data_IF_792851612458
#
_entry.id   IF_792851612458
#
_cell.length_a   1.000
_cell.length_b   1.000
_cell.length_c   1.000
_cell.angle_alpha   90.00
_cell.angle_beta   90.00
_cell.angle_gamma   90.00
#
_symmetry.space_group_name_H-M   'P 1'
#
loop_
_entity.id
_entity.type
_entity.pdbx_description
1 polymer ?
#
# COMPACT_ATOMS: atom_id res chain seq x y z
N UNK A 1 -18.61 2.17 -17.01
CA UNK A 1 -18.88 0.92 -16.29
C UNK A 1 -17.46 0.46 -15.07
N UNK A 2 -17.76 0.56 -14.09
CA UNK A 2 -16.66 0.72 -12.62
C UNK A 2 -16.93 -0.87 -12.46
N UNK A 3 -15.42 -1.33 -12.79
CA UNK A 3 -15.03 -2.63 -12.27
C UNK A 3 -14.79 -2.60 -11.06
N UNK A 4 -16.12 -3.84 -10.23
CA UNK A 4 -15.13 -3.96 -8.77
C UNK A 4 -13.76 -4.53 -8.71
N UNK A 5 -13.41 -4.04 -7.43
CA UNK A 5 -11.34 -4.34 -7.23
C UNK A 5 -11.02 -4.79 -5.91
N UNK A 6 -10.82 -5.95 -5.75
CA UNK A 6 -10.14 -6.61 -4.76
C UNK A 6 -8.79 -6.36 -4.32
N UNK A 7 -8.14 -5.98 -3.25
CA UNK A 7 -6.72 -5.56 -2.86
C UNK A 7 -6.68 -6.45 -2.05
N UNK A 8 -5.82 -6.95 -1.70
CA UNK A 8 -4.49 -7.62 -0.70
C UNK A 8 -3.38 -7.93 -0.97
N UNK A 9 -2.50 -8.13 0.27
CA UNK A 9 -1.34 -7.93 0.25
C UNK A 9 -0.52 -6.52 1.26
N UNK A 10 0.56 -6.29 1.05
CA UNK A 10 0.68 -4.97 2.00
C UNK A 10 2.49 -4.78 1.25
N UNK A 11 2.74 -3.54 1.48
CA UNK A 11 4.10 -2.63 1.08
C UNK A 11 4.55 -2.44 2.52
N UNK A 12 5.64 -3.46 2.96
CA UNK A 12 6.52 -3.01 4.44
C UNK A 12 7.05 -2.02 3.96
N UNK A 13 7.72 -1.59 5.43
CA UNK A 13 8.54 0.35 5.36
C UNK A 13 9.88 -0.30 6.06
N UNK A 14 10.37 0.19 5.73
CA UNK A 14 11.89 -0.14 6.46
C UNK A 14 13.31 0.96 6.41
N UNK A 15 13.27 1.95 7.38
CA UNK A 15 13.24 1.49 9.13
C UNK A 15 11.13 2.67 8.90
N UNK A 16 10.82 2.01 9.82
CA UNK A 16 9.17 2.22 9.97
C UNK A 16 9.26 4.21 10.01
N UNK A 17 8.36 4.51 9.22
CA UNK A 17 7.56 5.79 9.85
C UNK A 17 7.28 6.07 11.12
N UNK A 18 8.16 7.03 11.78
CA UNK A 18 7.62 7.87 13.15
C UNK A 18 6.44 8.60 13.22
N UNK A 19 5.89 8.51 14.83
CA UNK A 19 4.79 9.48 14.52
C UNK A 19 5.04 11.39 14.63
N UNK A 20 6.07 11.21 14.88
CA UNK A 20 6.18 12.37 14.65
C UNK A 20 6.31 13.03 12.91
N UNK A 21 6.30 12.07 11.90
CA UNK A 21 6.56 12.29 10.09
C UNK A 21 4.95 11.95 9.67
N UNK A 22 4.44 11.02 10.86
CA UNK A 22 3.27 10.42 10.48
C UNK A 22 1.66 11.93 11.11
N UNK A 23 2.20 12.88 11.54
CA UNK A 23 1.14 14.13 12.45
C UNK A 23 0.93 14.63 10.91
N UNK A 24 -0.31 14.92 10.62
CA UNK A 24 -0.89 15.33 9.84
C UNK A 24 -0.58 14.71 8.46
N UNK A 25 0.17 13.51 8.35
CA UNK A 25 -0.34 12.35 6.92
C UNK A 25 -2.13 11.88 6.95
N UNK A 26 -2.33 12.29 5.62
CA UNK A 26 -3.61 11.91 5.04
C UNK A 26 -3.83 10.14 5.22
N UNK A 27 -2.60 9.49 5.02
CA UNK A 27 -2.54 8.40 5.14
C UNK A 27 -2.66 7.27 6.31
N UNK A 28 -2.99 7.87 7.80
CA UNK A 28 -3.39 7.62 8.65
C UNK A 28 -4.78 7.49 8.99
N UNK A 29 -5.38 6.52 9.50
CA UNK A 29 -6.83 5.96 9.64
C UNK A 29 -6.89 6.57 10.74
N UNK A 30 -8.02 7.38 11.36
CA UNK A 30 -8.46 8.20 12.28
C UNK A 30 -10.16 8.17 11.98
N UNK A 31 -10.86 8.22 13.20
CA UNK A 31 -11.85 8.14 13.68
C UNK A 31 -13.21 9.15 12.41
N UNK A 32 -12.37 10.02 12.09
CA UNK A 32 -12.81 11.06 10.63
C UNK A 32 -12.93 10.27 9.54
N UNK A 33 -11.98 9.76 8.96
CA UNK A 33 -11.78 9.43 8.31
C UNK A 33 -12.13 8.20 7.53
N UNK A 34 -13.08 8.08 6.14
CA UNK A 34 -14.03 6.58 6.32
C UNK A 34 -13.01 5.79 5.61
N UNK A 35 -12.87 4.54 5.50
CA UNK A 35 -12.52 3.49 4.82
C UNK A 35 -11.83 3.57 2.89
N UNK A 36 -13.26 3.95 2.80
CA UNK A 36 -13.68 4.54 1.28
C UNK A 36 -12.86 5.37 0.73
N UNK A 37 -12.18 6.46 1.79
CA UNK A 37 -11.80 7.32 1.40
C UNK A 37 -10.13 7.71 0.37
N UNK A 38 -9.68 6.52 0.82
CA UNK A 38 -8.42 5.95 -0.16
C UNK A 38 -8.54 4.42 -0.10
N UNK A 39 -7.67 3.76 -1.39
CA UNK A 39 -7.67 2.67 -1.78
C UNK A 39 -6.27 1.98 -0.65
N UNK A 40 -5.73 2.96 0.07
CA UNK A 40 -4.18 2.18 0.82
C UNK A 40 -4.35 3.29 2.02
N UNK A 41 -3.53 2.44 3.30
CA UNK A 41 -3.75 3.27 4.78
C UNK A 41 -1.90 3.00 4.82
N UNK A 42 -1.55 3.99 5.97
CA UNK A 42 -0.59 3.62 6.32
C UNK A 42 -0.66 3.06 8.12
N UNK A 43 -0.39 1.40 7.90
CA UNK A 43 -0.56 0.69 9.07
C UNK A 43 0.36 0.63 10.16
N UNK A 44 -0.30 1.22 11.07
CA UNK A 44 0.13 1.47 11.90
C UNK A 44 0.84 0.68 13.38
N UNK A 45 1.64 0.30 13.96
CA UNK A 45 1.57 -0.86 15.30
C UNK A 45 1.66 -0.01 16.57
N UNK A 46 1.43 0.22 17.55
CA UNK A 46 1.68 0.90 19.07
C UNK A 46 2.69 0.05 19.64
N UNK A 47 4.32 0.21 19.79
CA UNK A 47 4.76 -0.70 20.63
C UNK A 47 5.71 0.14 22.13
N UNK A 48 4.84 -1.01 22.79
CA UNK A 48 5.30 0.04 24.21
C UNK A 48 6.81 -0.95 25.00
N UNK A 49 7.59 -0.16 25.36
CA UNK A 49 8.50 -0.53 26.18
C UNK A 49 8.59 0.04 27.71
N UNK A 50 8.90 -1.10 27.88
CA UNK A 50 9.47 -0.30 29.86
C UNK A 50 10.92 0.09 29.88
N UNK A 51 10.65 1.68 30.41
CA UNK A 51 11.85 1.88 30.65
C UNK A 51 11.87 2.55 32.16
N UNK A 52 13.29 2.40 32.72
CA UNK A 52 13.70 2.91 34.02
C UNK A 52 13.15 4.58 34.54
N UNK A 53 12.62 4.62 33.21
CA UNK A 53 11.15 6.43 34.03
C UNK A 53 10.11 6.01 33.66
N UNK A 54 9.45 5.18 33.18
CA UNK A 54 8.21 4.40 32.94
C UNK A 54 7.95 3.85 31.94
N UNK A 55 6.55 3.57 31.34
CA UNK A 55 6.66 2.75 30.25
C UNK A 55 5.95 3.96 29.25
N UNK A 56 6.85 3.93 28.24
CA UNK A 56 7.12 4.67 26.85
C UNK A 56 6.13 3.38 25.77
N UNK A 57 5.36 4.63 25.31
CA UNK A 57 4.21 4.10 24.01
C UNK A 57 4.99 5.05 22.70
N UNK A 58 5.19 3.99 21.94
CA UNK A 58 5.78 4.87 20.70
C UNK A 58 4.78 4.26 19.20
N UNK A 59 3.98 4.89 18.65
CA UNK A 59 3.39 4.83 17.12
C UNK A 59 4.25 5.31 16.30
N UNK A 60 4.07 3.72 15.33
CA UNK A 60 5.32 4.17 13.62
C UNK A 60 4.19 2.82 12.62
N UNK A 61 4.37 3.62 11.57
CA UNK A 61 3.68 3.23 10.47
C UNK A 61 5.09 2.10 10.16
N UNK A 62 4.50 0.89 10.00
CA UNK A 62 5.62 -0.12 8.98
C UNK A 62 4.66 -0.54 7.96
N UNK A 63 4.06 -0.46 7.17
CA UNK A 63 3.57 -0.94 6.29
C UNK A 63 2.69 0.00 5.26
N UNK A 64 2.09 -0.04 4.24
CA UNK A 64 1.01 0.28 3.75
C UNK A 64 0.04 -0.60 3.29
N UNK A 65 -1.13 -0.51 3.73
CA UNK A 65 -1.97 -1.50 3.57
C UNK A 65 -3.36 -1.13 2.67
N UNK A 66 -3.67 -1.99 1.86
CA UNK A 66 -5.06 -1.56 1.19
C UNK A 66 -6.17 -1.77 2.20
N UNK A 67 -7.16 -0.28 1.54
CA UNK A 67 -8.81 -0.54 2.25
C UNK A 67 -9.17 -1.54 2.64
N UNK A 68 -9.77 -1.12 3.53
CA UNK A 68 -10.72 -2.79 4.09
C UNK A 68 -12.34 -2.54 3.48
N UNK A 69 -12.39 -1.51 2.48
CA UNK A 69 -13.52 -1.80 1.83
C UNK A 69 -14.22 -2.75 0.98
N UNK A 70 -15.38 -2.79 0.90
CA UNK A 70 -15.97 -4.36 0.46
C UNK A 70 -15.38 -4.10 -1.25
N UNK A 71 -16.01 -2.89 -1.96
CA UNK A 71 -16.08 -2.22 -3.09
C UNK A 71 -15.36 -0.74 -3.47
N UNK A 72 -13.99 -1.25 -3.93
CA UNK A 72 -12.88 -0.30 -4.56
C UNK A 72 -13.11 -0.34 -5.86
N UNK A 73 -12.33 0.69 -6.44
CA UNK A 73 -11.91 0.94 -7.96
C UNK A 73 -10.35 1.15 -7.61
N UNK A 74 -9.73 0.60 -8.19
CA UNK A 74 -8.04 0.19 -7.74
C UNK A 74 -7.28 1.47 -9.00
N UNK A 75 -8.21 2.17 -9.76
CA UNK A 75 -7.27 2.81 -10.54
C UNK A 75 -6.88 4.44 -10.34
N UNK A 76 -6.51 4.83 -8.81
CA UNK A 76 -6.12 5.50 -8.06
C UNK A 76 -4.82 4.68 -7.55
N UNK A 77 -4.66 3.47 -7.47
CA UNK A 77 -4.16 3.13 -6.17
C UNK A 77 -2.61 2.81 -6.62
N UNK A 78 -1.81 3.41 -7.72
CA UNK A 78 -0.65 3.22 -7.99
C UNK A 78 0.05 4.57 -7.22
N UNK A 79 -1.30 5.77 -8.00
CA UNK A 79 -0.96 7.32 -6.93
C UNK A 79 -1.06 7.13 -6.14
N UNK A 80 -1.58 6.74 -5.10
CA UNK A 80 -2.09 6.94 -3.91
C UNK A 80 -0.87 6.53 -3.06
N UNK A 81 -0.23 5.12 -3.72
CA UNK A 81 0.70 4.32 -2.87
C UNK A 81 2.34 5.28 -3.47
N UNK A 82 2.39 6.25 -4.51
CA UNK A 82 3.53 6.90 -5.19
C UNK A 82 3.19 8.48 -3.95
N UNK A 83 2.02 9.02 -3.58
CA UNK A 83 1.92 10.16 -3.10
C UNK A 83 2.83 9.62 -1.47
N UNK A 84 2.44 8.22 -0.65
CA UNK A 84 2.68 7.98 0.47
C UNK A 84 4.45 7.87 0.25
N UNK A 85 4.70 7.23 -0.72
CA UNK A 85 6.46 7.18 -1.21
C UNK A 85 7.20 8.45 -1.16
N UNK A 86 6.30 9.65 -2.14
CA UNK A 86 6.93 10.71 -1.90
C UNK A 86 6.84 11.73 -0.32
N UNK A 87 5.61 10.97 0.25
CA UNK A 87 5.65 12.08 1.72
C UNK A 87 6.51 11.85 2.59
N UNK A 88 7.10 10.19 2.31
CA UNK A 88 7.57 9.69 3.15
C UNK A 88 8.95 8.53 2.92
N UNK A 89 9.30 8.77 1.47
CA UNK A 89 10.01 7.27 1.34
C UNK A 89 11.61 7.94 1.83
N UNK A 90 12.29 9.72 1.85
CA UNK A 90 13.45 9.57 2.14
C UNK A 90 13.62 8.38 3.51
N UNK A 91 15.31 8.17 2.59
CA UNK A 91 15.80 7.01 3.73
C UNK A 91 15.40 6.02 4.22
N UNK A 92 14.33 5.16 3.55
CA UNK A 92 13.63 4.51 3.68
C UNK A 92 13.28 3.30 1.84
N UNK A 93 13.14 2.05 2.62
CA UNK A 93 12.56 1.26 1.63
C UNK A 93 11.32 0.73 1.48
N UNK A 94 10.57 0.48 0.42
CA UNK A 94 9.13 -0.36 0.60
C UNK A 94 9.29 -1.33 0.03
N UNK A 95 9.29 -2.65 0.18
CA UNK A 95 9.11 -4.00 -0.10
C UNK A 95 7.97 -4.85 -0.02
N UNK A 96 7.19 -5.26 -0.72
CA UNK A 96 6.01 -6.15 -1.05
C UNK A 96 5.68 -5.91 -2.10
N UNK A 97 4.14 -5.79 -2.46
CA UNK A 97 3.71 -5.65 -3.25
C UNK A 97 1.60 -5.41 -2.60
N UNK A 98 0.57 -5.01 -3.45
CA UNK A 98 -0.51 -4.66 -3.56
C UNK A 98 -1.19 -5.52 -4.25
N UNK A 99 -1.91 -6.67 -4.71
CA UNK A 99 -2.25 -7.07 -5.46
C UNK A 99 -4.05 -6.81 -5.89
N UNK A 100 -4.14 -6.26 -7.09
CA UNK A 100 -5.64 -6.78 -7.56
C UNK A 100 -5.96 -7.38 -8.32
N UNK A 101 -7.24 -7.97 -8.12
CA UNK A 101 -8.07 -8.98 -8.61
C UNK A 101 -9.61 -8.11 -9.46
N UNK A 102 -9.83 -8.03 -10.54
CA UNK A 102 -10.98 -7.69 -10.75
C UNK A 102 -12.09 -8.81 -10.42
N UNK A 103 -13.05 -8.73 -11.06
CA UNK A 103 -14.61 -9.42 -11.32
C UNK A 103 -14.35 -10.68 -12.20
N UNK A 104 -14.03 -10.51 -13.29
CA UNK A 104 -13.62 -10.80 -14.18
C UNK A 104 -11.83 -11.43 -14.51
N UNK A 105 -11.49 -12.10 -15.15
CA UNK A 105 -9.97 -13.57 -15.28
C UNK A 105 -10.06 -13.35 -16.60
N UNK A 106 -8.56 -12.57 -17.10
CA UNK A 106 -7.66 -12.40 -16.20
C UNK A 106 -7.27 -10.79 -16.02
N UNK A 107 -8.12 -10.32 -14.71
CA UNK A 107 -8.28 -8.56 -14.34
C UNK A 107 -7.12 -8.64 -13.29
N UNK A 108 -5.87 -9.08 -13.52
CA UNK A 108 -5.29 -9.29 -12.20
C UNK A 108 -3.84 -8.59 -12.02
N UNK A 109 -3.36 -7.39 -11.74
CA UNK A 109 -2.45 -6.86 -11.72
C UNK A 109 -1.61 -6.47 -10.13
N UNK A 110 -0.35 -5.85 -10.12
CA UNK A 110 0.22 -5.43 -9.03
C UNK A 110 0.67 -4.11 -9.05
N UNK A 111 0.73 -3.21 -7.79
CA UNK A 111 1.35 -2.27 -7.37
C UNK A 111 2.66 -3.03 -6.19
N UNK A 112 3.93 -2.26 -7.15
CA UNK A 112 5.08 -2.56 -6.12
C UNK A 112 5.80 -1.09 -5.92
N UNK A 113 6.67 -0.89 -5.06
CA UNK A 113 7.87 0.06 -5.55
C UNK A 113 9.17 -0.36 -5.50
N UNK A 114 9.52 0.35 -6.89
CA UNK A 114 10.97 0.29 -7.22
C UNK A 114 11.38 1.63 -7.53
N UNK A 115 13.35 1.61 -7.03
CA UNK A 115 13.50 2.82 -7.39
C UNK A 115 12.79 3.90 -6.74
N UNK A 116 11.91 3.98 -5.42
CA UNK A 116 11.07 5.10 -5.07
C UNK A 116 10.12 5.89 -5.78
N UNK A 117 9.62 4.56 -6.38
CA UNK A 117 8.40 4.99 -7.44
C UNK A 117 7.87 4.05 -7.29
N UNK A 118 6.24 4.38 -7.25
CA UNK A 118 4.68 3.30 -7.50
C UNK A 118 4.74 2.48 -8.69
N UNK A 119 5.12 1.58 -9.30
CA UNK A 119 5.07 0.91 -10.54
C UNK A 119 3.71 0.11 -10.57
N UNK A 120 3.18 0.20 -11.33
CA UNK A 120 2.03 -0.88 -11.78
C UNK A 120 2.66 -2.08 -12.75
N UNK A 121 2.85 -3.35 -12.46
CA UNK A 121 3.25 -4.49 -13.02
C UNK A 121 1.59 -5.05 -13.25
N UNK A 122 1.73 -5.89 -14.42
CA UNK A 122 0.43 -6.32 -15.45
C UNK A 122 1.29 -7.92 -15.67
N UNK A 123 0.67 -9.18 -15.28
CA UNK A 123 1.08 -10.51 -15.72
C UNK A 123 1.27 -10.42 -16.96
N UNK A 124 2.37 -11.37 -17.51
CA UNK A 124 2.68 -11.42 -19.31
C UNK A 124 1.97 -13.16 -19.69
N UNK A 125 1.32 -12.87 -20.16
CA UNK A 125 0.93 -14.49 -21.24
C UNK A 125 2.51 -14.79 -21.74
N UNK A 126 2.86 -16.21 -21.65
CA UNK A 126 3.99 -16.99 -22.33
C UNK A 126 3.92 -17.85 -22.80
N UNK A 127 4.06 -17.71 -24.49
CA UNK A 127 3.51 -18.77 -25.04
C UNK A 127 4.64 -20.34 -25.36
N UNK A 128 4.06 -21.36 -25.74
CA UNK A 128 5.69 -22.01 -25.50
C UNK A 128 6.16 -22.07 -26.64
N UNK A 129 6.12 -21.61 -27.74
CA UNK A 129 7.26 -21.01 -28.43
C UNK A 129 7.74 -19.43 -27.98
N UNK A 130 7.28 -18.90 -27.13
CA UNK A 130 8.64 -17.62 -26.69
C UNK A 130 7.72 -16.21 -26.93
N UNK A 131 6.42 -16.57 -27.42
CA UNK A 131 5.82 -15.43 -27.49
C UNK A 131 4.77 -14.65 -26.54
N UNK A 132 5.22 -13.92 -26.34
CA UNK A 132 4.68 -12.98 -24.83
C UNK A 132 3.34 -11.84 -25.39
N UNK A 133 2.72 -11.95 -24.45
CA UNK A 133 1.59 -10.72 -24.53
C UNK A 133 0.84 -10.12 -23.18
N UNK A 134 0.80 -9.42 -22.60
CA UNK A 134 0.09 -8.69 -21.80
C UNK A 134 -0.95 -9.17 -21.32
N UNK A 135 -1.46 -10.00 -19.90
CA UNK A 135 -2.69 -10.25 -19.69
C UNK A 135 -3.73 -8.96 -19.81
N UNK A 136 -5.04 -9.04 -20.21
CA UNK A 136 -5.73 -7.68 -20.28
C UNK A 136 -6.78 -7.96 -19.27
#
# INVERSE_FOLDING_TARGET
MGYISYLSGEITIDPPIRWGELRGSDFVRTKERAEHERLVWLRTVEKTVDTEEGVLTTVMAVAIRPSEEDELRADALAREVQEIVAAHGDGRTFEGLILVRGEESPDIWRVRVVDGHAVEERPMLRWPDGTEEVAQ
#
